data_IF_581298953246
#
_entry.id   IF_581298953246
#
_cell.length_a   1.000
_cell.length_b   1.000
_cell.length_c   1.000
_cell.angle_alpha   90.00
_cell.angle_beta   90.00
_cell.angle_gamma   90.00
#
_symmetry.space_group_name_H-M   'P 1'
#
loop_
_entity.id
_entity.type
_entity.pdbx_description
1 polymer ?
#
# COMPACT_ATOMS: atom_id res chain seq x y z
N UNK A 1 -7.19 -25.23 -4.47
CA UNK A 1 -6.20 -24.09 -4.90
C UNK A 1 -6.70 -23.18 -4.30
N UNK A 2 -5.75 -21.96 -3.99
CA UNK A 2 -6.09 -20.97 -3.18
C UNK A 2 -6.08 -20.00 -4.97
N UNK A 3 -6.91 -18.50 -4.82
CA UNK A 3 -7.33 -17.64 -5.37
C UNK A 3 -5.52 -17.37 -6.14
N UNK A 4 -4.51 -17.05 -5.13
CA UNK A 4 -3.52 -16.83 -5.15
C UNK A 4 -2.66 -17.55 -6.68
N UNK A 5 -3.06 -18.98 -6.42
CA UNK A 5 -2.43 -20.11 -7.61
C UNK A 5 -3.44 -19.73 -9.00
N UNK A 6 -4.23 -18.99 -9.50
CA UNK A 6 -4.81 -18.78 -10.01
C UNK A 6 -4.19 -17.68 -10.80
N UNK A 7 -3.46 -16.71 -10.56
CA UNK A 7 -2.74 -15.86 -11.35
C UNK A 7 -3.72 -14.50 -11.05
N UNK A 8 -4.57 -14.45 -10.11
CA UNK A 8 -5.81 -13.16 -10.03
C UNK A 8 -4.48 -12.01 -9.27
N UNK A 9 -4.73 -11.42 -10.36
CA UNK A 9 -4.03 -9.46 -9.62
C UNK A 9 -4.29 -9.22 -8.31
N UNK A 10 -2.99 -8.63 -7.67
CA UNK A 10 -3.55 -8.11 -6.25
C UNK A 10 -4.86 -7.06 -5.99
N UNK A 11 -5.00 -6.58 -7.22
CA UNK A 11 -6.12 -5.40 -7.39
C UNK A 11 -7.15 -5.69 -7.67
N UNK A 12 -7.80 -7.19 -8.40
CA UNK A 12 -8.73 -7.30 -8.64
C UNK A 12 -9.54 -8.36 -7.09
N UNK A 13 -8.17 -8.75 -6.43
CA UNK A 13 -8.14 -9.37 -4.91
C UNK A 13 -8.66 -8.53 -4.13
N UNK A 14 -8.64 -6.90 -4.29
CA UNK A 14 -8.87 -5.96 -3.28
C UNK A 14 -10.37 -5.80 -3.78
N UNK A 15 -10.45 -5.56 -5.10
CA UNK A 15 -12.13 -4.95 -5.47
C UNK A 15 -12.76 -6.10 -4.40
N UNK A 16 -12.24 -6.95 -4.89
CA UNK A 16 -13.97 -8.21 -4.63
C UNK A 16 -13.46 -8.66 -3.08
N UNK A 17 -12.08 -8.35 -2.43
CA UNK A 17 -12.35 -8.43 -0.84
C UNK A 17 -13.27 -7.04 -0.27
N UNK A 18 -13.27 -5.73 -0.95
CA UNK A 18 -13.90 -4.93 -0.28
C UNK A 18 -15.69 -4.96 -0.85
N UNK A 19 -16.06 -5.67 -2.11
CA UNK A 19 -17.16 -6.34 -2.20
C UNK A 19 -17.51 -7.52 -1.36
N UNK A 20 -16.90 -8.08 -0.84
CA UNK A 20 -17.25 -9.38 -0.09
C UNK A 20 -17.19 -9.16 1.13
N UNK A 21 -16.01 -7.81 2.02
CA UNK A 21 -16.78 -7.17 3.05
C UNK A 21 -18.06 -7.07 3.56
N UNK A 22 -18.75 -6.54 2.32
CA UNK A 22 -19.63 -6.23 2.70
C UNK A 22 -21.55 -6.85 2.69
N UNK A 23 -20.93 -8.29 2.54
CA UNK A 23 -21.72 -9.74 2.22
C UNK A 23 -22.25 -9.81 3.92
N UNK A 24 -23.30 -10.27 4.18
CA UNK A 24 -23.45 -11.04 5.25
C UNK A 24 -22.83 -12.29 5.49
N UNK A 25 -22.49 -12.90 4.58
CA UNK A 25 -21.96 -14.43 4.16
C UNK A 25 -20.43 -14.35 4.92
N UNK A 26 -19.73 -13.19 5.21
CA UNK A 26 -18.43 -13.25 5.97
C UNK A 26 -18.74 -13.45 7.16
N UNK A 27 -18.92 -13.33 8.04
CA UNK A 27 -19.77 -13.22 9.27
C UNK A 27 -19.52 -14.88 9.40
N UNK A 28 -20.07 -15.46 8.88
CA UNK A 28 -20.15 -17.24 8.88
C UNK A 28 -17.81 -17.78 8.66
N UNK A 29 -17.45 -16.85 7.93
CA UNK A 29 -15.89 -16.88 7.43
C UNK A 29 -15.15 -16.76 8.33
N UNK A 30 -15.91 -15.88 9.67
CA UNK A 30 -14.58 -15.20 10.17
C UNK A 30 -13.44 -16.50 10.85
N UNK A 31 -14.16 -17.63 11.37
CA UNK A 31 -13.21 -18.88 11.82
C UNK A 31 -12.26 -18.90 11.22
N UNK A 32 -12.71 -19.63 9.83
CA UNK A 32 -11.84 -19.64 8.77
C UNK A 32 -10.59 -18.90 8.48
N UNK A 33 -11.06 -17.44 8.32
CA UNK A 33 -10.43 -16.42 8.36
C UNK A 33 -8.77 -16.57 9.48
N UNK A 34 -9.48 -16.43 10.60
CA UNK A 34 -8.37 -16.43 11.33
C UNK A 34 -7.38 -17.43 11.97
N UNK A 35 -7.79 -18.94 11.39
CA UNK A 35 -7.04 -20.16 11.21
C UNK A 35 -6.17 -19.64 9.71
N UNK A 36 -6.74 -18.98 8.62
CA UNK A 36 -5.58 -18.53 7.69
C UNK A 36 -4.45 -17.56 8.10
N UNK A 37 -5.29 -16.57 8.89
CA UNK A 37 -4.31 -15.71 9.54
C UNK A 37 -3.15 -16.05 10.45
N UNK A 38 -3.68 -17.03 11.51
CA UNK A 38 -2.24 -18.09 11.99
C UNK A 38 -1.64 -18.65 11.60
N UNK A 39 -2.17 -19.50 10.46
CA UNK A 39 -1.57 -20.70 10.17
C UNK A 39 -1.13 -20.55 8.38
N UNK A 40 -1.62 -19.76 7.90
CA UNK A 40 -1.55 -19.59 6.47
C UNK A 40 0.26 -19.26 6.26
N UNK A 41 0.29 -19.64 4.73
CA UNK A 41 1.72 -18.80 4.49
C UNK A 41 1.86 -17.35 4.82
N UNK A 42 3.30 -16.49 4.76
CA UNK A 42 2.71 -14.84 4.77
C UNK A 42 1.77 -13.94 3.68
N UNK A 43 1.50 -14.46 2.40
CA UNK A 43 0.94 -14.22 1.45
C UNK A 43 -0.72 -14.42 2.29
N UNK A 44 -1.24 -15.46 2.17
CA UNK A 44 -2.57 -15.95 3.13
C UNK A 44 -2.71 -14.90 3.75
N UNK A 45 -1.73 -15.29 5.44
CA UNK A 45 -1.86 -14.91 6.95
C UNK A 45 -1.77 -13.50 6.27
N UNK A 46 -1.54 -12.46 5.75
CA UNK A 46 -1.57 -10.75 5.42
C UNK A 46 -2.31 -10.50 4.99
N UNK A 47 -3.37 -11.03 4.02
CA UNK A 47 -5.11 -10.94 3.58
C UNK A 47 -5.40 -11.44 4.37
N UNK A 48 -5.76 -12.42 5.06
CA UNK A 48 -6.71 -12.80 5.87
C UNK A 48 -6.72 -11.65 7.21
N UNK A 49 -5.83 -11.82 7.59
CA UNK A 49 -5.39 -10.37 8.52
C UNK A 49 -5.64 -8.93 8.41
N UNK A 50 -5.46 -8.45 6.95
CA UNK A 50 -6.14 -7.37 6.40
C UNK A 50 -7.68 -7.54 6.24
N UNK A 51 -8.22 -8.57 5.92
CA UNK A 51 -9.82 -8.77 6.10
C UNK A 51 -10.42 -8.74 7.25
N UNK A 52 -9.54 -9.26 8.33
CA UNK A 52 -10.25 -9.63 9.77
C UNK A 52 -9.77 -7.99 10.40
N UNK A 53 -8.88 -7.30 9.75
CA UNK A 53 -8.88 -5.66 10.44
C UNK A 53 -9.77 -4.87 9.73
N UNK A 54 -10.21 -5.03 8.43
CA UNK A 54 -10.99 -4.27 8.03
C UNK A 54 -12.80 -4.69 8.70
N UNK A 55 -12.56 -5.94 8.93
CA UNK A 55 -13.98 -6.15 9.84
C UNK A 55 -14.22 -5.62 10.72
N UNK A 56 -12.75 -5.54 11.84
CA UNK A 56 -13.12 -4.90 13.29
C UNK A 56 -13.51 -3.60 13.32
N UNK A 57 -13.01 -2.82 12.04
CA UNK A 57 -13.53 -1.32 11.67
C UNK A 57 -15.02 -1.16 11.38
N UNK A 58 -15.65 -2.09 10.86
CA UNK A 58 -16.82 -1.89 10.37
C UNK A 58 -18.01 -1.27 11.36
N UNK A 59 -18.68 -0.23 10.86
CA UNK A 59 -19.71 -0.27 11.75
C UNK A 59 -20.73 -0.89 11.86
N UNK A 60 -20.85 -1.76 10.63
CA UNK A 60 -22.43 -2.94 10.41
C UNK A 60 -22.01 -4.48 11.43
N UNK A 61 -20.73 -4.40 11.87
CA UNK A 61 -20.28 -5.55 12.43
C UNK A 61 -20.56 -5.16 14.22
N UNK A 62 -21.01 -6.18 14.68
CA UNK A 62 -21.48 -6.18 16.25
C UNK A 62 -19.87 -6.46 16.79
N UNK A 63 -20.27 -5.82 18.06
CA UNK A 63 -18.99 -6.15 19.28
C UNK A 63 -18.74 -7.14 19.37
N UNK A 64 -19.43 -8.44 19.72
CA UNK A 64 -19.40 -9.85 20.19
C UNK A 64 -18.82 -10.51 19.22
N UNK A 65 -18.88 -10.07 17.92
CA UNK A 65 -18.19 -10.52 16.28
C UNK A 65 -16.52 -9.89 16.24
N UNK A 66 -16.33 -9.02 16.70
CA UNK A 66 -15.16 -8.33 16.59
C UNK A 66 -14.45 -8.94 17.35
N UNK A 67 -14.89 -9.00 18.51
CA UNK A 67 -14.44 -9.81 20.28
C UNK A 67 -13.24 -11.26 20.43
N UNK A 68 -13.58 -12.19 19.24
CA UNK A 68 -12.40 -12.95 19.03
C UNK A 68 -10.96 -12.79 18.52
N UNK A 69 -11.63 -11.58 17.32
CA UNK A 69 -10.45 -10.89 16.58
C UNK A 69 -9.50 -10.18 17.42
N UNK A 70 -10.23 -9.35 18.11
CA UNK A 70 -9.51 -7.92 19.03
C UNK A 70 -8.60 -9.04 20.11
N UNK A 71 -8.89 -10.08 20.50
CA UNK A 71 -8.20 -10.92 21.67
C UNK A 71 -7.59 -11.77 21.18
N UNK A 72 -7.55 -11.98 19.47
CA UNK A 72 -5.76 -12.48 18.71
C UNK A 72 -5.13 -11.59 19.13
N UNK A 73 -5.37 -10.62 18.59
CA UNK A 73 -4.59 -9.43 18.26
C UNK A 73 -3.55 -9.07 20.02
N UNK A 74 -4.48 -9.36 20.89
CA UNK A 74 -4.11 -8.90 22.07
C UNK A 74 -3.02 -10.27 22.74
N UNK A 75 -3.44 -11.44 22.15
CA UNK A 75 -2.37 -12.26 22.49
C UNK A 75 -0.87 -11.85 21.78
N UNK A 76 -0.77 -10.92 21.21
CA UNK A 76 0.59 -10.59 20.31
C UNK A 76 1.18 -11.42 19.42
N UNK A 77 0.33 -11.63 18.71
CA UNK A 77 0.72 -12.84 17.38
C UNK A 77 1.49 -12.73 16.97
N UNK A 78 2.62 -13.56 16.50
CA UNK A 78 4.13 -13.53 16.32
C UNK A 78 4.38 -13.92 14.41
N UNK A 79 2.49 -13.27 13.52
CA UNK A 79 2.26 -13.82 12.21
C UNK A 79 3.00 -12.22 11.67
N UNK A 80 3.70 -12.79 10.68
CA UNK A 80 4.41 -11.39 10.02
C UNK A 80 3.32 -10.48 9.38
N UNK A 81 2.12 -11.58 8.62
CA UNK A 81 1.21 -11.35 8.22
C UNK A 81 -0.13 -9.78 8.60
N UNK A 82 0.22 -10.23 9.91
CA UNK A 82 -0.55 -9.04 10.41
C UNK A 82 0.14 -7.38 10.60
N UNK A 83 1.21 -7.51 10.68
CA UNK A 83 2.12 -6.50 10.30
C UNK A 83 1.98 -5.56 8.96
N UNK A 84 2.00 -6.90 8.02
CA UNK A 84 2.28 -6.30 7.03
C UNK A 84 0.66 -6.00 6.82
N UNK A 85 -0.41 -5.95 7.10
CA UNK A 85 -1.77 -5.88 7.15
C UNK A 85 -2.47 -4.34 7.83
N UNK A 86 -1.54 -4.06 8.79
CA UNK A 86 -1.34 -2.75 9.60
C UNK A 86 -1.26 -1.86 8.63
N UNK A 87 0.29 -1.99 8.31
CA UNK A 87 1.43 -1.34 6.94
C UNK A 87 0.41 -1.06 6.00
N UNK A 88 -0.56 -2.01 5.41
CA UNK A 88 -1.39 -1.65 4.10
C UNK A 88 -2.22 -0.86 4.39
N UNK A 89 -3.17 -1.05 5.36
CA UNK A 89 -4.31 -0.29 6.20
C UNK A 89 -4.08 1.09 6.60
N UNK A 90 -2.83 1.52 6.88
CA UNK A 90 -2.33 2.64 7.46
C UNK A 90 -3.18 2.21 9.22
N UNK A 91 -3.21 1.89 9.73
CA UNK A 91 -4.06 1.56 11.07
C UNK A 91 -3.27 1.64 12.09
N UNK A 92 -3.36 2.80 12.68
CA UNK A 92 -2.66 2.82 14.07
C UNK A 92 -3.67 2.49 15.49
N UNK A 93 -3.06 2.38 16.69
CA UNK A 93 -3.86 1.78 17.40
C UNK A 93 -3.05 0.20 18.23
N UNK A 94 -2.12 -0.13 17.51
CA UNK A 94 -1.69 -1.69 18.01
C UNK A 94 0.08 -0.95 18.28
N UNK A 95 0.48 -0.07 18.76
CA UNK A 95 2.26 0.46 18.89
C UNK A 95 2.33 -0.67 19.85
N UNK A 96 1.83 -1.57 21.08
CA UNK A 96 2.18 -2.17 22.07
C UNK A 96 2.49 -3.47 21.43
N UNK A 97 1.91 -4.19 20.48
CA UNK A 97 1.95 -5.27 19.66
C UNK A 97 3.40 -5.18 18.71
N UNK A 98 3.13 -4.10 17.82
CA UNK A 98 4.25 -3.41 16.87
C UNK A 98 5.81 -3.84 17.59
N UNK A 99 5.87 -2.96 19.08
CA UNK A 99 6.91 -2.71 19.78
C UNK A 99 7.21 -3.96 20.62
N UNK A 100 6.46 -5.22 20.71
CA UNK A 100 6.64 -6.37 21.30
C UNK A 100 7.12 -7.16 20.12
N UNK A 101 7.21 -6.86 18.67
CA UNK A 101 6.93 -7.71 17.16
C UNK A 101 9.01 -6.81 17.10
N UNK A 102 9.18 -5.69 17.18
CA UNK A 102 10.37 -5.23 17.08
C UNK A 102 11.41 -5.52 18.22
N UNK A 103 10.84 -5.76 19.31
CA UNK A 103 12.06 -6.82 19.94
C UNK A 103 11.93 -7.86 20.59
N UNK A 104 11.06 -8.27 19.17
CA UNK A 104 11.37 -10.19 19.22
C UNK A 104 12.66 -10.71 18.69
N UNK A 105 13.11 -11.68 18.53
CA UNK A 105 14.50 -12.55 17.76
C UNK A 105 13.86 -12.95 16.54
N UNK A 106 12.65 -11.99 16.03
CA UNK A 106 12.69 -12.74 14.55
C UNK A 106 12.87 -11.56 13.34
N UNK A 107 14.01 -11.79 12.74
CA UNK A 107 14.21 -10.36 11.95
C UNK A 107 12.97 -10.54 10.92
N UNK A 108 12.48 -11.66 9.85
CA UNK A 108 11.47 -10.82 9.12
C UNK A 108 10.19 -10.28 9.96
N UNK A 109 10.01 -10.74 11.24
CA UNK A 109 8.52 -10.01 12.26
C UNK A 109 9.20 -8.73 12.05
N UNK A 110 10.38 -8.57 12.45
CA UNK A 110 10.62 -6.95 13.16
C UNK A 110 10.88 -6.29 11.91
N UNK A 111 11.03 -6.60 10.79
CA UNK A 111 11.14 -5.94 9.12
C UNK A 111 9.77 -5.54 9.13
N UNK A 112 9.07 -6.44 9.31
CA UNK A 112 7.36 -6.26 8.95
C UNK A 112 6.74 -5.06 10.08
N UNK A 113 6.90 -5.18 12.01
CA UNK A 113 6.60 -3.92 11.84
C UNK A 113 7.40 -2.67 12.40
N UNK A 114 8.51 -2.74 12.00
CA UNK A 114 9.45 -1.20 11.90
C UNK A 114 8.92 -1.33 10.42
N UNK A 115 8.68 -1.41 9.36
CA UNK A 115 7.59 -1.28 8.66
C UNK A 115 5.88 -0.63 8.49
N UNK A 116 5.32 -1.02 9.41
CA UNK A 116 3.81 -0.88 9.92
C UNK A 116 4.32 0.91 10.82
N UNK A 117 5.14 0.56 12.02
CA UNK A 117 5.57 1.71 12.91
C UNK A 117 5.83 2.98 11.48
N UNK A 118 6.70 2.74 10.96
CA UNK A 118 7.23 3.71 10.14
C UNK A 118 5.63 4.75 9.38
N UNK A 119 4.80 3.07 8.70
CA UNK A 119 4.17 3.66 7.42
C UNK A 119 3.04 4.59 8.23
N UNK A 120 2.60 3.88 9.51
CA UNK A 120 1.51 4.82 10.39
C UNK A 120 2.26 5.92 11.28
N UNK A 121 2.80 6.29 11.23
CA UNK A 121 3.34 6.80 11.96
C UNK A 121 3.46 8.41 10.95
N UNK A 122 3.94 8.28 9.26
CA UNK A 122 4.19 8.97 8.29
C UNK A 122 2.13 9.26 8.03
N UNK A 123 1.46 8.12 8.10
CA UNK A 123 0.28 8.69 7.58
C UNK A 123 -0.54 9.65 8.71
N UNK A 124 0.13 8.95 10.24
CA UNK A 124 -0.38 10.05 11.36
C UNK A 124 -0.25 11.78 11.22
N UNK A 125 0.91 11.80 10.82
CA UNK A 125 2.12 13.08 10.70
C UNK A 125 0.80 13.76 9.39
N UNK A 126 0.51 13.11 8.12
CA UNK A 126 0.08 13.70 6.93
C UNK A 126 -1.35 13.63 7.73
N UNK A 127 -1.94 13.13 8.73
CA UNK A 127 -3.46 13.09 8.75
C UNK A 127 -4.13 14.85 9.18
N UNK A 128 -5.00 15.40 8.22
CA UNK A 128 -5.82 16.75 7.93
C UNK A 128 -4.94 17.08 7.15
N UNK A 129 -3.66 17.25 6.55
CA UNK A 129 -3.07 17.81 5.50
C UNK A 129 -3.16 17.14 3.99
N UNK A 130 -4.40 17.98 3.22
CA UNK A 130 -4.77 17.73 1.90
C UNK A 130 -4.04 18.18 0.71
N UNK A 131 -3.23 17.67 0.11
CA UNK A 131 -1.85 17.94 -0.57
C UNK A 131 -2.36 19.11 -1.48
N UNK A 132 -3.64 18.85 -2.11
CA UNK A 132 -4.24 19.76 -3.06
C UNK A 132 -4.62 21.14 -2.17
N UNK A 133 -4.12 21.16 -0.99
CA UNK A 133 -4.70 22.76 -0.23
C UNK A 133 -3.16 23.05 0.43
N UNK A 134 -1.97 22.65 -0.14
CA UNK A 134 -0.35 22.83 0.03
C UNK A 134 0.07 23.64 -1.10
N UNK A 135 0.65 24.77 -0.47
CA UNK A 135 1.65 25.32 -1.64
C UNK A 135 2.35 24.26 -2.20
N UNK A 136 2.98 23.97 -3.83
CA UNK A 136 4.12 22.94 -4.26
C UNK A 136 5.18 23.25 -3.35
N UNK A 137 5.79 24.06 -3.12
CA UNK A 137 7.23 24.31 -2.07
C UNK A 137 6.90 23.45 -0.86
N UNK A 138 5.60 23.51 0.18
CA UNK A 138 6.01 22.83 0.80
C UNK A 138 5.45 21.51 0.84
N UNK A 139 4.33 20.90 -0.14
CA UNK A 139 4.33 19.35 -0.90
C UNK A 139 6.15 18.55 -1.19
N UNK A 140 7.17 19.72 -1.79
CA UNK A 140 8.08 19.03 -2.19
C UNK A 140 9.21 19.13 -0.71
N UNK A 141 8.91 19.91 0.02
CA UNK A 141 9.66 19.86 1.56
C UNK A 141 8.69 18.33 2.25
N UNK A 142 7.97 18.28 2.32
CA UNK A 142 6.94 16.56 2.87
C UNK A 142 7.92 15.68 2.39
N UNK A 143 7.76 15.79 1.00
CA UNK A 143 7.90 14.43 0.33
C UNK A 143 9.45 14.23 0.34
N UNK A 144 10.54 15.34 0.58
CA UNK A 144 11.65 14.96 1.18
C UNK A 144 11.77 14.54 2.02
N UNK A 145 11.36 15.40 2.93
CA UNK A 145 11.46 14.34 4.37
C UNK A 145 10.95 13.49 4.54
N UNK A 146 9.89 12.48 4.06
CA UNK A 146 9.32 11.30 4.19
C UNK A 146 10.37 10.11 3.14
N UNK A 147 10.25 8.84 4.31
CA UNK A 147 10.66 7.67 3.98
C UNK A 147 9.77 7.14 3.12
N UNK A 148 10.07 6.73 2.10
CA UNK A 148 9.38 5.59 0.35
C UNK A 148 9.67 4.63 1.23
N UNK A 149 8.50 3.74 0.78
CA UNK A 149 8.15 2.11 1.02
C UNK A 149 8.04 1.62 -0.50
N UNK A 150 8.64 1.05 -1.20
CA UNK A 150 8.89 0.57 -2.74
C UNK A 150 7.82 0.16 -2.57
N UNK A 151 7.31 -1.23 -1.57
CA UNK A 151 6.35 -2.17 -2.14
C UNK A 151 4.75 -1.34 -2.20
N UNK A 152 4.37 0.00 -1.09
CA UNK A 152 3.45 1.04 -1.46
C UNK A 152 3.68 1.71 -2.76
N UNK A 153 5.00 2.01 -3.12
CA UNK A 153 5.04 2.97 -4.27
C UNK A 153 4.48 2.55 -5.59
N UNK A 154 5.25 1.33 -5.77
CA UNK A 154 4.78 0.04 -6.95
C UNK A 154 2.96 -0.15 -6.82
N UNK A 155 2.20 -0.36 -5.99
CA UNK A 155 0.93 -0.17 -5.79
C UNK A 155 0.40 1.05 -6.28
N UNK A 156 0.98 2.25 -5.60
CA UNK A 156 0.79 3.54 -6.16
C UNK A 156 0.84 3.57 -7.43
N UNK A 157 2.41 3.84 -8.10
CA UNK A 157 2.72 3.35 -9.20
C UNK A 157 1.39 2.79 -10.43
N UNK A 158 1.17 2.01 -9.94
CA UNK A 158 -0.10 1.26 -10.59
C UNK A 158 -1.21 1.55 -10.81
N UNK A 159 -1.78 1.69 -9.21
CA UNK A 159 -3.06 2.51 -8.78
C UNK A 159 -3.48 3.99 -10.13
N UNK A 160 -2.38 4.51 -10.00
CA UNK A 160 -1.94 6.10 -10.23
C UNK A 160 -2.45 6.10 -11.74
N UNK A 161 -1.99 5.06 -12.69
CA UNK A 161 -1.80 4.39 -13.73
C UNK A 161 -0.56 4.83 -14.38
N UNK A 162 0.57 5.61 -13.77
CA UNK A 162 1.66 6.00 -14.53
C UNK A 162 2.35 4.37 -15.49
N UNK A 163 2.06 3.33 -15.19
CA UNK A 163 2.44 2.01 -15.46
C UNK A 163 1.55 2.41 -17.09
N UNK A 164 0.38 2.78 -17.63
CA UNK A 164 0.60 2.76 -18.79
C UNK A 164 1.19 3.66 -19.73
N UNK A 165 2.00 4.21 -19.43
CA UNK A 165 3.35 5.07 -19.90
C UNK A 165 4.80 5.02 -19.73
N UNK A 166 5.11 4.74 -18.34
CA UNK A 166 6.57 4.91 -18.23
C UNK A 166 6.57 3.06 -17.66
N UNK A 167 7.76 2.68 -18.24
CA UNK A 167 8.02 1.14 -17.89
C UNK A 167 9.26 1.09 -16.66
N UNK A 168 9.23 0.13 -15.58
CA UNK A 168 10.43 -0.03 -15.07
C UNK A 168 11.33 -1.47 -15.60
N UNK A 169 10.62 -2.13 -16.13
CA UNK A 169 11.18 -3.07 -17.32
C UNK A 169 11.61 -2.84 -18.49
N UNK A 170 12.88 -3.51 -19.29
CA UNK A 170 13.84 -2.87 -20.22
C UNK A 170 12.51 -3.26 -21.27
N UNK A 171 12.17 -4.43 -20.94
CA UNK A 171 11.47 -5.54 -22.41
C UNK A 171 10.08 -5.26 -22.28
N UNK A 172 9.56 -3.98 -22.02
CA UNK A 172 8.21 -3.89 -21.66
C UNK A 172 8.20 -2.77 -22.74
N UNK A 173 6.95 -2.16 -23.65
CA UNK A 173 6.99 -1.44 -24.43
C UNK A 173 6.89 -0.02 -23.69
N UNK A 174 7.94 0.98 -24.20
CA UNK A 174 7.96 2.09 -23.85
C UNK A 174 7.05 3.35 -24.94
N UNK A 175 6.14 3.82 -23.68
CA UNK A 175 5.27 4.91 -24.14
C UNK A 175 6.26 6.45 -23.87
N UNK A 176 6.09 5.91 -22.28
CA UNK A 176 7.11 7.57 -21.97
C UNK A 176 8.88 6.96 -21.48
N UNK A 177 9.34 7.97 -20.64
CA UNK A 177 10.70 7.75 -20.29
C UNK A 177 10.74 6.41 -19.38
N UNK A 178 11.80 5.60 -19.62
CA UNK A 178 11.66 4.41 -18.75
C UNK A 178 12.40 5.16 -17.88
N UNK A 179 11.69 4.35 -16.32
CA UNK A 179 11.76 4.53 -14.85
C UNK A 179 12.93 3.34 -14.28
N UNK A 180 12.77 2.22 -15.07
CA UNK A 180 13.44 1.49 -14.14
C UNK A 180 15.12 1.71 -13.58
N UNK A 181 16.02 3.03 -13.82
CA UNK A 181 17.11 3.59 -13.14
C UNK A 181 16.58 4.78 -13.09
N UNK A 182 15.26 5.53 -12.66
CA UNK A 182 15.20 6.96 -12.26
C UNK A 182 16.14 6.65 -10.86
N UNK A 183 15.92 6.00 -10.14
CA UNK A 183 16.87 5.93 -8.87
C UNK A 183 17.99 5.88 -8.80
N UNK A 184 19.18 5.66 -9.15
CA UNK A 184 20.58 5.77 -10.05
C UNK A 184 21.04 7.19 -10.54
N UNK A 185 19.82 7.44 -11.44
CA UNK A 185 20.32 8.87 -11.99
C UNK A 185 20.06 10.16 -11.49
N UNK A 186 18.73 10.17 -10.93
CA UNK A 186 17.93 11.38 -10.35
C UNK A 186 17.88 11.70 -8.78
N UNK A 187 18.25 12.87 -8.53
CA UNK A 187 18.01 13.16 -7.40
C UNK A 187 16.67 13.24 -6.56
N UNK A 188 16.53 13.08 -5.19
CA UNK A 188 15.27 12.46 -4.93
C UNK A 188 14.04 14.12 -5.02
N UNK A 189 15.10 15.10 -4.99
CA UNK A 189 14.21 16.50 -5.48
C UNK A 189 14.10 16.34 -6.73
N UNK A 190 14.72 16.21 -7.90
CA UNK A 190 14.44 16.28 -9.07
C UNK A 190 13.37 15.40 -9.50
N UNK A 191 13.03 14.05 -8.81
CA UNK A 191 12.11 13.08 -9.37
C UNK A 191 10.50 13.63 -8.71
N UNK A 192 10.84 14.21 -7.47
CA UNK A 192 9.51 14.91 -6.46
C UNK A 192 9.14 16.20 -7.95
N UNK A 193 10.28 17.24 -8.31
CA UNK A 193 9.76 18.34 -8.93
C UNK A 193 9.21 17.79 -10.38
N UNK A 194 9.71 16.59 -11.00
CA UNK A 194 9.26 15.70 -12.61
C UNK A 194 7.58 14.95 -12.21
N UNK A 195 7.25 15.01 -10.86
CA UNK A 195 5.69 14.68 -10.55
C UNK A 195 4.90 15.99 -10.02
N UNK A 196 5.02 16.91 -9.68
CA UNK A 196 4.51 18.22 -9.25
C UNK A 196 5.01 18.79 -10.23
N UNK A 197 5.91 19.17 -11.67
CA UNK A 197 5.72 20.12 -12.72
C UNK A 197 6.12 19.12 -13.63
N UNK A 198 5.59 18.53 -14.36
CA UNK A 198 5.59 17.45 -15.12
C UNK A 198 6.40 18.01 -16.89
N UNK A 199 5.97 19.11 -16.56
CA UNK A 199 6.55 20.38 -17.79
C UNK A 199 7.78 20.96 -17.56
N UNK A 200 8.20 21.15 -16.38
CA UNK A 200 9.33 22.17 -16.34
C UNK A 200 10.59 21.49 -17.37
N UNK A 201 10.81 20.24 -16.89
CA UNK A 201 11.23 18.94 -18.02
C UNK A 201 11.19 17.98 -18.84
N UNK A 202 10.93 18.21 -19.79
CA UNK A 202 10.78 17.19 -20.72
C UNK A 202 11.57 16.22 -21.62
N UNK A 203 11.70 14.94 -21.05
CA UNK A 203 12.92 14.19 -21.43
C UNK A 203 13.12 14.04 -23.30
N UNK A 204 14.14 14.26 -23.47
CA UNK A 204 14.21 14.49 -24.57
C UNK A 204 13.40 13.09 -26.08
N UNK A 205 13.21 13.73 -26.76
CA UNK A 205 12.31 12.53 -27.65
C UNK A 205 10.79 12.60 -27.14
N UNK A 206 10.25 13.51 -26.44
CA UNK A 206 9.30 12.73 -25.54
C UNK A 206 8.52 14.11 -25.38
N UNK A 207 8.99 15.32 -26.11
CA UNK A 207 8.09 16.58 -26.51
C UNK A 207 7.11 16.31 -26.82
N UNK A 208 5.90 16.82 -26.88
CA UNK A 208 4.48 16.76 -27.52
C UNK A 208 4.25 18.25 -28.23
N UNK A 209 3.90 18.03 -29.65
CA UNK A 209 3.53 18.99 -30.51
C UNK A 209 2.15 19.56 -30.55
N UNK A 210 1.76 20.41 -30.64
CA UNK A 210 0.33 20.02 -30.95
C UNK A 210 0.02 20.38 -32.73
N UNK A 211 -0.47 19.36 -33.52
CA UNK A 211 -0.29 19.71 -35.14
C UNK A 211 -2.77 20.22 -34.97
N UNK A 212 -2.15 21.33 -35.35
CA UNK A 212 -4.23 21.59 -36.29
C UNK A 212 -3.98 21.65 -37.35
N UNK A 213 -5.26 20.53 -37.73
CA UNK A 213 -5.40 20.25 -39.14
C UNK A 213 -6.35 21.32 -39.46
N UNK A 214 -5.87 21.21 -41.10
CA UNK A 214 -6.82 22.22 -41.52
C UNK A 214 -7.78 21.41 -42.24
N UNK A 215 -8.98 22.02 -41.36
CA UNK A 215 -10.40 21.44 -42.15
C UNK A 215 -9.84 21.24 -44.08
N UNK A 216 -10.56 20.06 -44.44
CA UNK A 216 -10.94 20.54 -46.08
C UNK A 216 -12.06 21.16 -46.60
#
# INVERSE_FOLDING_TARGET
>A
GTWLDQGVKPAEVELELNDFVNQPALILSTKVLRKVAAKGNKSESRVAWRTLLIFTQSPLIKENQKTPILNMIEKNPREEGLFLALADLLLPGFDRQIENAIDSDNDTLIEAAERAKRLIASAKASAGKKLVNLEPAEITKLAIAATGDAVMGEKIYTRQGCIACHAVDQKAVQKGPYLGSAGSKFTKDYLIQSILDPNAVVAQGFQTELITMKDK
#
